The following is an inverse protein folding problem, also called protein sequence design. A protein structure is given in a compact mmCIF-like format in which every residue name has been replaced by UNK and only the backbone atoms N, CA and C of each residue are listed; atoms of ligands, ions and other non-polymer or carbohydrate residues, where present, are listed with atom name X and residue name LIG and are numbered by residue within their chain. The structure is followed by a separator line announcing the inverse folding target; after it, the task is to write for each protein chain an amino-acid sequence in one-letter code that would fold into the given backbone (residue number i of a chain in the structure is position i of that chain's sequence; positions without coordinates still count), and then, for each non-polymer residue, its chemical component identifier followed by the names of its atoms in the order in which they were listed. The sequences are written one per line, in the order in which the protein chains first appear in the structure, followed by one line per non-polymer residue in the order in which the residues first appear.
data_IF_679190935102
#
_entry.id   IF_679190935102
#
_cell.length_a   1.000
_cell.length_b   1.000
_cell.length_c   1.000
_cell.angle_alpha   90.00
_cell.angle_beta   90.00
_cell.angle_gamma   90.00
#
_symmetry.space_group_name_H-M   'P 1'
#
loop_
_entity.id
_entity.type
_entity.pdbx_description
1 polymer ?
#
# COMPACT_ATOMS: atom_id res chain seq x y z
N UNK A 1 88.76 -36.44 34.16
CA UNK A 1 87.28 -36.19 33.59
C UNK A 1 86.32 -35.51 34.03
N UNK A 2 85.39 -34.82 33.33
CA UNK A 2 84.09 -33.77 34.12
C UNK A 2 85.04 -32.60 33.88
N UNK A 3 85.45 -31.68 32.61
CA UNK A 3 84.73 -30.40 32.52
C UNK A 3 85.01 -29.86 30.71
N UNK A 4 84.68 -30.68 29.94
CA UNK A 4 84.22 -30.93 29.05
C UNK A 4 82.93 -31.00 28.47
N UNK A 5 82.18 -31.71 29.38
CA UNK A 5 81.00 -31.80 29.67
C UNK A 5 79.75 -31.07 29.95
N UNK A 6 80.18 -30.25 30.63
CA UNK A 6 79.47 -28.90 30.61
C UNK A 6 79.29 -28.01 29.95
N UNK A 7 79.94 -27.38 29.27
CA UNK A 7 79.86 -26.50 27.94
C UNK A 7 79.19 -26.84 26.87
N UNK A 8 78.92 -27.95 26.80
CA UNK A 8 77.89 -28.40 25.37
C UNK A 8 76.77 -28.38 25.99
N UNK A 9 76.39 -28.47 27.61
CA UNK A 9 74.61 -28.40 28.03
C UNK A 9 73.89 -26.68 27.70
N UNK A 10 74.96 -25.68 28.08
CA UNK A 10 74.61 -24.23 27.67
C UNK A 10 74.04 -23.95 26.86
N UNK A 11 74.73 -24.22 25.69
CA UNK A 11 74.39 -23.91 24.09
C UNK A 11 73.18 -24.66 23.81
N UNK A 12 72.91 -26.06 23.92
CA UNK A 12 71.58 -26.41 23.52
C UNK A 12 70.56 -25.46 24.03
N UNK A 13 70.88 -25.16 25.00
CA UNK A 13 69.45 -24.69 26.08
C UNK A 13 69.06 -23.16 25.62
N UNK A 14 69.76 -22.50 25.03
CA UNK A 14 69.40 -21.21 24.66
C UNK A 14 69.15 -21.25 22.94
N UNK A 15 69.80 -22.41 22.16
CA UNK A 15 69.52 -22.37 20.76
C UNK A 15 68.20 -22.64 20.71
N UNK A 16 67.52 -23.61 21.85
CA UNK A 16 66.15 -24.46 21.53
C UNK A 16 65.24 -23.48 21.87
N UNK A 17 65.34 -22.24 22.69
CA UNK A 17 64.38 -21.18 23.26
C UNK A 17 64.35 -20.33 21.97
N UNK A 18 65.42 -19.76 21.31
CA UNK A 18 65.50 -18.92 20.27
C UNK A 18 64.59 -19.70 19.06
N UNK A 19 64.85 -21.24 18.74
CA UNK A 19 64.08 -21.42 17.62
C UNK A 19 62.20 -21.96 18.02
N UNK A 20 62.13 -21.66 19.36
CA UNK A 20 60.51 -22.32 19.83
C UNK A 20 59.94 -20.35 19.70
N UNK A 21 60.72 -19.45 20.20
CA UNK A 21 60.08 -17.85 19.99
C UNK A 21 59.51 -17.72 18.40
N UNK A 22 60.95 -17.96 17.44
CA UNK A 22 60.55 -17.79 15.82
C UNK A 22 59.52 -18.47 15.65
N UNK A 23 59.20 -19.94 15.99
CA UNK A 23 58.26 -21.00 15.54
C UNK A 23 56.97 -20.21 15.97
N UNK A 24 56.70 -19.39 17.27
CA UNK A 24 55.47 -18.88 17.79
C UNK A 24 55.25 -18.00 16.90
N UNK A 25 56.19 -16.63 16.76
CA UNK A 25 56.14 -15.66 16.01
C UNK A 25 55.24 -16.03 14.32
N UNK A 26 56.30 -17.26 13.58
CA UNK A 26 55.61 -17.33 12.34
C UNK A 26 54.23 -17.70 12.47
N UNK A 27 53.92 -18.65 13.63
CA UNK A 27 52.47 -18.99 13.45
C UNK A 27 51.47 -17.77 14.20
N UNK A 28 51.73 -16.79 15.11
CA UNK A 28 51.01 -15.55 14.55
C UNK A 28 50.64 -14.74 13.37
N UNK A 29 52.03 -14.65 13.28
CA UNK A 29 51.96 -13.65 11.47
C UNK A 29 50.96 -14.69 10.18
N UNK A 30 51.66 -15.69 10.71
CA UNK A 30 50.63 -17.27 9.55
C UNK A 30 48.96 -16.92 9.79
N UNK A 31 48.68 -16.94 11.45
CA UNK A 31 46.94 -17.02 11.63
C UNK A 31 46.73 -15.49 11.29
N UNK A 32 47.46 -14.40 11.61
CA UNK A 32 47.14 -13.18 11.23
C UNK A 32 46.59 -12.55 9.73
N UNK A 33 48.04 -13.06 8.96
CA UNK A 33 47.90 -13.48 7.21
C UNK A 33 46.32 -14.07 7.08
N UNK A 34 46.23 -15.48 7.76
CA UNK A 34 45.03 -16.30 7.12
C UNK A 34 43.66 -15.64 7.21
N UNK A 35 43.32 -14.65 8.63
CA UNK A 35 42.10 -14.00 9.03
C UNK A 35 42.11 -12.87 8.00
N UNK A 36 43.31 -11.96 7.72
CA UNK A 36 43.46 -10.98 6.95
C UNK A 36 42.53 -11.69 5.93
N UNK A 37 43.56 -12.35 4.43
CA UNK A 37 43.22 -13.49 3.73
C UNK A 37 41.46 -13.36 3.53
N UNK A 38 41.05 -14.18 4.88
CA UNK A 38 39.35 -14.89 4.76
C UNK A 38 39.01 -13.09 5.17
N UNK A 39 38.95 -12.46 5.75
CA UNK A 39 38.23 -11.02 5.63
C UNK A 39 38.42 -10.39 4.23
N UNK A 40 39.12 -10.55 3.75
CA UNK A 40 39.64 -9.40 2.26
C UNK A 40 38.88 -10.57 1.06
N UNK A 41 38.40 -11.95 1.34
CA UNK A 41 37.80 -13.03 0.02
C UNK A 41 36.41 -12.67 0.97
N UNK A 42 36.18 -12.55 1.65
CA UNK A 42 34.56 -12.50 3.06
C UNK A 42 33.98 -10.95 1.76
N UNK A 43 34.88 -9.64 1.89
CA UNK A 43 34.81 -8.56 0.81
C UNK A 43 34.30 -8.38 -0.12
N UNK A 44 35.46 -9.33 -0.66
CA UNK A 44 35.38 -9.61 -2.20
C UNK A 44 34.18 -10.39 -3.01
N UNK A 45 33.56 -11.64 -1.76
CA UNK A 45 32.22 -12.20 -2.80
C UNK A 45 31.43 -11.77 -2.14
N UNK A 46 31.33 -10.77 -0.69
CA UNK A 46 29.59 -10.36 -1.05
C UNK A 46 29.88 -8.86 -1.80
N UNK A 47 30.86 -8.17 -2.44
CA UNK A 47 30.53 -7.49 -3.03
C UNK A 47 29.56 -7.43 -4.46
N UNK A 48 29.41 -8.30 -4.76
CA UNK A 48 28.99 -8.96 -6.26
C UNK A 48 27.27 -8.78 -5.48
N UNK A 49 27.39 -9.76 -4.74
CA UNK A 49 25.78 -10.02 -3.94
C UNK A 49 25.19 -8.70 -3.88
N UNK A 50 25.87 -7.56 -3.01
CA UNK A 50 25.38 -6.33 -2.60
C UNK A 50 25.01 -5.66 -3.56
N UNK A 51 25.84 -5.47 -4.64
CA UNK A 51 25.79 -4.95 -6.14
C UNK A 51 24.06 -5.57 -6.94
N UNK A 52 24.07 -7.06 -6.84
CA UNK A 52 23.00 -7.35 -7.42
C UNK A 52 21.80 -6.80 -6.63
N UNK A 53 21.50 -6.93 -5.36
CA UNK A 53 20.83 -6.78 -4.20
C UNK A 53 20.23 -5.17 -4.37
N UNK A 54 21.08 -4.29 -4.61
CA UNK A 54 20.89 -3.04 -4.92
C UNK A 54 20.44 -2.87 -6.37
N UNK A 55 20.41 -3.11 -7.54
CA UNK A 55 20.09 -3.36 -8.38
C UNK A 55 18.21 -3.75 -8.37
N UNK A 56 17.92 -4.67 -7.76
CA UNK A 56 17.08 -5.70 -7.31
C UNK A 56 16.37 -4.11 -6.51
N UNK A 57 16.52 -3.27 -5.49
CA UNK A 57 15.95 -2.34 -5.05
C UNK A 57 15.73 -1.17 -5.79
N UNK A 58 16.96 -0.71 -6.52
CA UNK A 58 16.71 -0.18 -8.06
C UNK A 58 15.55 -0.21 -8.64
N UNK A 59 15.30 -1.24 -9.41
CA UNK A 59 14.15 -1.49 -9.68
C UNK A 59 12.82 -1.49 -9.18
N UNK A 60 12.77 -1.68 -7.97
CA UNK A 60 11.70 -1.63 -7.08
C UNK A 60 11.12 0.29 -6.82
N UNK A 61 12.87 1.07 -6.60
CA UNK A 61 12.44 2.22 -6.23
C UNK A 61 11.66 2.59 -7.53
N UNK A 62 12.23 2.70 -8.51
CA UNK A 62 11.73 3.35 -9.88
C UNK A 62 10.78 2.26 -10.34
N UNK A 63 10.08 1.40 -9.92
CA UNK A 63 8.37 1.33 -10.16
C UNK A 63 7.91 2.07 -9.67
N UNK A 64 8.15 1.68 -8.19
CA UNK A 64 7.05 2.99 -7.30
C UNK A 64 7.19 4.33 -7.47
N UNK A 65 8.71 4.91 -8.04
CA UNK A 65 8.56 6.15 -8.21
C UNK A 65 7.86 6.66 -9.46
N UNK A 66 8.03 6.13 -10.31
CA UNK A 66 7.26 5.65 -11.69
C UNK A 66 5.68 6.03 -11.68
N UNK A 67 5.42 5.78 -11.08
CA UNK A 67 3.71 5.46 -10.51
C UNK A 67 3.17 6.86 -9.73
N UNK A 68 4.10 7.46 -8.70
CA UNK A 68 3.69 8.67 -8.46
C UNK A 68 4.66 9.86 -8.56
N UNK A 69 5.48 9.72 -9.40
CA UNK A 69 6.06 11.04 -10.08
C UNK A 69 5.43 11.83 -10.74
N UNK A 70 4.25 11.55 -11.61
CA UNK A 70 3.49 12.46 -12.43
C UNK A 70 2.17 12.60 -12.50
N UNK A 71 2.00 12.23 -11.46
CA UNK A 71 0.43 12.32 -10.97
C UNK A 71 0.18 13.76 -10.02
N UNK A 72 -0.81 14.56 -10.10
CA UNK A 72 -1.41 15.33 -9.66
C UNK A 72 -2.51 14.60 -8.93
N UNK A 73 -3.60 15.11 -7.98
CA UNK A 73 -4.65 14.56 -7.14
C UNK A 73 -4.81 13.65 -8.57
N UNK A 74 -5.80 14.52 -9.44
CA UNK A 74 -6.33 13.58 -10.81
C UNK A 74 -6.42 12.41 -11.00
N UNK A 75 -4.74 11.98 -11.57
CA UNK A 75 -4.19 11.20 -12.06
C UNK A 75 -3.99 10.23 -10.72
N UNK A 76 -3.99 10.23 -9.35
CA UNK A 76 -4.23 9.41 -8.32
C UNK A 76 -5.41 8.92 -8.31
N UNK A 77 -6.29 9.85 -8.36
CA UNK A 77 -8.06 9.40 -8.41
C UNK A 77 -8.26 8.19 -9.66
N UNK A 78 -7.92 8.33 -10.63
CA UNK A 78 -7.71 7.67 -12.22
C UNK A 78 -6.89 6.41 -11.62
N UNK A 79 -5.73 6.74 -10.82
CA UNK A 79 -5.30 5.06 -11.45
C UNK A 79 -6.22 4.24 -10.56
N UNK A 80 -6.35 5.00 -8.91
CA UNK A 80 -7.43 4.21 -8.05
C UNK A 80 -8.64 3.57 -8.60
N UNK A 81 -9.05 4.66 -9.50
CA UNK A 81 -10.44 4.57 -10.29
C UNK A 81 -11.55 4.84 -9.31
N UNK A 82 -11.37 5.88 -8.39
CA UNK A 82 -12.13 6.17 -7.35
C UNK A 82 -13.23 7.37 -7.95
N UNK A 83 -12.98 7.84 -8.98
CA UNK A 83 -14.39 8.44 -9.93
C UNK A 83 -15.15 7.24 -10.40
N UNK A 84 -14.90 6.18 -10.94
CA UNK A 84 -15.97 5.66 -11.74
C UNK A 84 -16.37 4.70 -10.63
N UNK A 85 -15.76 4.14 -9.22
CA UNK A 85 -16.33 3.69 -8.29
C UNK A 85 -17.50 4.76 -7.93
N UNK A 86 -17.42 5.85 -7.26
CA UNK A 86 -18.32 7.11 -7.07
C UNK A 86 -19.80 7.15 -8.12
N UNK A 87 -19.49 7.14 -9.30
CA UNK A 87 -20.20 6.98 -10.39
C UNK A 87 -21.00 5.55 -10.57
N UNK A 88 -20.26 4.43 -10.02
CA UNK A 88 -21.46 3.42 -10.49
C UNK A 88 -21.97 3.71 -9.11
N UNK A 89 -21.50 3.26 -8.06
CA UNK A 89 -22.37 3.35 -6.85
C UNK A 89 -23.70 4.38 -6.85
N UNK A 90 -23.31 5.68 -7.07
CA UNK A 90 -24.65 6.90 -7.36
C UNK A 90 -25.65 6.28 -8.37
N UNK A 91 -25.61 5.79 -9.46
CA UNK A 91 -26.20 5.06 -10.14
C UNK A 91 -26.91 3.88 -9.15
N UNK A 92 -26.68 3.11 -8.90
CA UNK A 92 -26.87 2.06 -7.97
C UNK A 92 -27.77 2.60 -6.84
N UNK A 93 -27.63 3.46 -6.45
CA UNK A 93 -28.32 4.05 -5.55
C UNK A 93 -29.27 4.96 -5.93
N UNK A 94 -29.12 5.52 -7.60
CA UNK A 94 -30.19 5.66 -7.75
C UNK A 94 -32.03 4.92 -8.18
N UNK A 95 -30.77 4.20 -8.98
CA UNK A 95 -31.69 3.03 -9.39
C UNK A 95 -32.64 2.45 -8.44
N UNK A 96 -31.66 2.19 -6.98
CA UNK A 96 -32.78 1.53 -5.86
C UNK A 96 -33.57 2.39 -5.63
N UNK A 97 -33.60 4.02 -5.58
CA UNK A 97 -34.36 5.23 -5.40
C UNK A 97 -35.99 5.41 -6.49
N UNK A 98 -35.53 4.90 -7.74
CA UNK A 98 -36.57 5.23 -8.31
C UNK A 98 -37.27 3.58 -8.25
N UNK A 99 -36.95 2.58 -8.16
CA UNK A 99 -37.40 1.32 -7.85
C UNK A 99 -38.69 1.71 -6.46
N UNK A 100 -37.86 2.49 -5.32
CA UNK A 100 -38.38 2.43 -3.95
C UNK A 100 -39.79 3.33 -4.56
N UNK A 101 -39.40 4.10 -5.34
CA UNK A 101 -40.76 5.29 -5.77
C UNK A 101 -41.88 4.36 -6.58
N UNK A 102 -40.89 3.76 -7.63
CA UNK A 102 -42.39 2.97 -8.41
C UNK A 102 -42.98 1.40 -7.64
N UNK A 103 -42.96 1.13 -6.50
CA UNK A 103 -43.38 0.44 -5.58
C UNK A 103 -42.85 -1.11 -6.64
N UNK A 104 -41.98 -1.23 -7.56
CA UNK A 104 -41.81 -2.22 -7.84
C UNK A 104 -40.23 -2.03 -8.84
N UNK A 105 -39.74 -3.09 -8.79
CA UNK A 105 -38.36 -3.27 -8.88
C UNK A 105 -38.27 -2.91 -10.76
N UNK A 106 -37.40 -1.53 -10.46
CA UNK A 106 -37.19 -0.76 -12.15
C UNK A 106 -35.93 -1.68 -12.40
N UNK A 107 -36.21 -2.71 -13.58
CA UNK A 107 -34.83 -3.13 -13.97
C UNK A 107 -33.70 -2.17 -14.08
N UNK A 108 -32.67 -1.45 -14.25
CA UNK A 108 -31.90 -0.70 -14.81
C UNK A 108 -31.33 -0.79 -16.27
N UNK A 109 -31.46 0.14 -16.95
CA UNK A 109 -30.73 -0.37 -18.76
C UNK A 109 -29.66 -1.09 -18.62
N UNK A 110 -30.32 -1.71 -19.58
CA UNK A 110 -29.54 -3.00 -19.74
C UNK A 110 -28.01 -2.64 -20.17
N UNK A 111 -27.76 -1.59 -21.15
CA UNK A 111 -26.96 -0.91 -21.93
C UNK A 111 -25.82 -0.53 -20.82
N UNK A 112 -26.33 -0.07 -19.73
CA UNK A 112 -25.11 1.08 -19.19
C UNK A 112 -24.94 -0.23 -17.54
N UNK A 113 -25.46 -1.21 -17.57
CA UNK A 113 -24.96 -2.19 -16.83
C UNK A 113 -24.32 -3.25 -17.35
N UNK A 114 -23.94 -3.10 -18.67
CA UNK A 114 -23.32 -3.92 -19.55
C UNK A 114 -22.53 -3.49 -19.36
N UNK A 115 -21.84 -2.27 -19.58
CA UNK A 115 -20.41 -1.03 -19.09
C UNK A 115 -20.22 -1.22 -18.10
N UNK A 116 -21.09 -1.42 -16.90
CA UNK A 116 -20.48 -1.57 -15.69
C UNK A 116 -20.14 -2.79 -15.39
N UNK A 117 -21.00 -4.02 -15.81
CA UNK A 117 -20.95 -5.24 -15.66
C UNK A 117 -19.23 -6.00 -15.80
N UNK A 118 -18.71 -5.47 -17.07
CA UNK A 118 -17.86 -5.84 -17.41
C UNK A 118 -16.81 -5.45 -16.63
N UNK A 119 -16.44 -4.29 -15.79
CA UNK A 119 -15.48 -3.55 -14.93
C UNK A 119 -15.32 -3.57 -13.62
N UNK A 120 -17.06 -4.28 -13.21
CA UNK A 120 -17.11 -5.02 -11.51
C UNK A 120 -16.50 -6.10 -11.66
N UNK A 121 -15.51 -6.68 -10.69
CA UNK A 121 -15.47 -7.91 -10.43
C UNK A 121 -15.31 -8.03 -9.10
N UNK A 122 -15.67 -7.05 -8.25
CA UNK A 122 -16.43 -7.17 -6.72
C UNK A 122 -17.52 -6.75 -6.05
N UNK A 123 -17.79 -6.61 -4.79
CA UNK A 123 -18.69 -5.78 -4.10
C UNK A 123 -17.74 -5.82 -2.80
N UNK A 124 -17.20 -4.54 -2.04
CA UNK A 124 -16.72 -4.28 -0.72
C UNK A 124 -18.19 -4.55 0.33
N UNK A 125 -18.14 -5.58 1.38
CA UNK A 125 -19.04 -4.78 2.09
C UNK A 125 -18.51 -4.15 3.44
N UNK A 126 -18.88 -2.96 3.61
CA UNK A 126 -17.78 -2.58 4.34
C UNK A 126 -18.74 -2.50 5.71
N UNK A 127 -18.67 -3.61 6.27
CA UNK A 127 -19.13 -3.54 7.88
C UNK A 127 -18.69 -2.59 8.57
N UNK A 128 -20.03 -1.75 8.92
CA UNK A 128 -19.71 -0.97 9.73
C UNK A 128 -20.10 -1.56 11.84
N UNK A 129 -19.34 -1.59 12.84
CA UNK A 129 -19.88 -2.26 13.36
C UNK A 129 -21.55 -2.20 14.02
N UNK A 130 -21.81 -1.24 13.66
CA UNK A 130 -23.51 -0.78 14.20
C UNK A 130 -24.48 -1.40 12.75
N UNK A 131 -23.74 -2.11 12.08
CA UNK A 131 -25.42 -2.42 11.19
C UNK A 131 -25.59 -3.87 11.99
N UNK A 132 -27.07 -3.24 12.13
CA UNK A 132 -28.20 -4.99 12.89
C UNK A 132 -28.30 -5.52 11.42
N UNK A 133 -27.27 -6.89 11.37
CA UNK A 133 -27.81 -7.57 9.86
C UNK A 133 -28.98 -8.39 10.59
N UNK A 134 -29.82 -7.56 10.08
CA UNK A 134 -31.40 -8.06 10.34
C UNK A 134 -31.67 -9.42 9.42
N UNK A 135 -32.22 -10.84 9.87
CA UNK A 135 -31.95 -12.11 9.32
C UNK A 135 -33.12 -11.66 8.63
N UNK A 136 -33.36 -11.78 7.42
CA UNK A 136 -34.07 -11.85 6.40
C UNK A 136 -34.89 -13.41 6.97
N UNK A 137 -36.16 -12.92 7.65
CA UNK A 137 -37.14 -14.59 7.49
C UNK A 137 -37.80 -14.58 6.11
N UNK A 138 -38.61 -15.81 6.10
CA UNK A 138 -39.62 -16.12 5.31
C UNK A 138 -40.39 -14.90 5.01
N UNK A 139 -41.14 -14.92 3.81
CA UNK A 139 -41.95 -13.71 3.33
C UNK A 139 -42.94 -14.18 3.80
N UNK A 140 -43.62 -13.25 5.45
CA UNK A 140 -45.05 -13.44 5.78
C UNK A 140 -46.46 -12.95 4.92
N UNK A 141 -47.56 -14.00 4.94
CA UNK A 141 -47.87 -13.82 3.84
C UNK A 141 -49.18 -12.62 3.99
N UNK A 142 -49.15 -12.57 5.50
CA UNK A 142 -50.03 -11.40 5.96
C UNK A 142 -49.60 -9.69 5.79
N UNK A 143 -49.06 -9.71 4.95
CA UNK A 143 -47.81 -8.32 5.00
C UNK A 143 -48.40 -7.71 3.82
N UNK A 144 -49.86 -8.08 3.39
CA UNK A 144 -50.29 -7.00 2.12
C UNK A 144 -51.42 -5.38 2.43
N UNK A 145 -51.47 -5.58 3.43
CA UNK A 145 -52.43 -4.61 4.20
C UNK A 145 -51.89 -3.48 4.68
N UNK A 146 -51.26 -2.96 3.89
CA UNK A 146 -51.00 -0.97 4.06
C UNK A 146 -50.43 -0.53 3.00
N UNK A 147 -51.10 -0.34 1.55
CA UNK A 147 -50.48 0.48 0.58
C UNK A 147 -51.45 1.66 0.53
N UNK A 148 -51.08 2.28 1.66
CA UNK A 148 -51.77 3.86 1.41
C UNK A 148 -51.22 4.68 2.53
N UNK A 149 -50.05 5.25 2.97
CA UNK A 149 -49.95 6.21 3.51
C UNK A 149 -48.78 7.01 3.48
N UNK A 150 -48.46 8.41 3.25
CA UNK A 150 -47.54 9.19 2.65
C UNK A 150 -46.41 9.20 3.94
N UNK A 151 -46.07 8.47 4.16
CA UNK A 151 -44.93 8.04 5.35
C UNK A 151 -44.20 7.06 4.64
N UNK A 152 -43.33 6.89 3.45
CA UNK A 152 -42.34 6.20 2.93
C UNK A 152 -40.90 6.91 2.91
N UNK A 153 -40.91 8.51 2.60
CA UNK A 153 -39.75 9.44 2.65
C UNK A 153 -38.91 9.25 3.91
N UNK A 154 -39.40 9.59 4.67
CA UNK A 154 -38.58 8.93 6.16
C UNK A 154 -37.93 7.33 6.30
N UNK A 155 -38.47 6.71 5.25
CA UNK A 155 -37.82 5.33 5.52
C UNK A 155 -36.67 5.34 4.73
N UNK A 156 -36.83 6.10 3.50
CA UNK A 156 -35.38 6.01 2.54
C UNK A 156 -34.31 6.63 3.25
N UNK A 157 -34.83 7.93 3.89
CA UNK A 157 -33.47 8.73 4.12
C UNK A 157 -32.40 8.26 5.47
N UNK A 158 -33.04 6.90 5.72
CA UNK A 158 -32.48 6.24 6.91
C UNK A 158 -31.24 5.03 6.55
N UNK A 159 -31.44 4.82 4.96
CA UNK A 159 -31.08 4.05 4.54
C UNK A 159 -29.51 4.01 3.98
N UNK A 160 -28.67 4.10 4.62
CA UNK A 160 -27.03 3.85 4.44
C UNK A 160 -26.64 2.43 2.91
N UNK A 161 -26.35 2.87 2.35
CA UNK A 161 -25.81 1.68 1.29
C UNK A 161 -24.74 0.74 1.94
N UNK A 162 -25.31 -0.20 1.99
CA UNK A 162 -24.69 -1.41 2.87
C UNK A 162 -23.54 -2.03 1.85
N UNK A 163 -22.93 -1.75 0.97
CA UNK A 163 -22.50 -2.12 -0.14
C UNK A 163 -21.67 -1.18 -0.91
N UNK A 164 -20.41 -1.30 -1.52
CA UNK A 164 -19.82 -0.15 -2.44
C UNK A 164 -19.45 -1.46 -3.46
N UNK A 165 -19.97 -1.57 -4.81
CA UNK A 165 -19.17 -2.03 -5.92
C UNK A 165 -17.85 -1.09 -5.88
N UNK A 166 -16.58 -1.94 -6.65
CA UNK A 166 -16.11 -1.25 -6.84
C UNK A 166 -15.27 -2.44 -7.80
N UNK A 167 -14.29 -1.50 -8.59
CA UNK A 167 -13.55 -1.74 -9.93
C UNK A 167 -12.75 -2.82 -9.81
N UNK A 168 -12.37 -3.86 -10.67
CA UNK A 168 -11.21 -4.57 -10.60
C UNK A 168 -9.83 -3.80 -10.99
N UNK A 169 -9.93 -2.33 -11.41
CA UNK A 169 -8.73 -1.85 -11.80
C UNK A 169 -8.20 -1.50 -10.01
N UNK A 170 -9.46 -1.41 -9.73
CA UNK A 170 -8.52 -0.45 -7.39
C UNK A 170 -8.27 -1.88 -7.14
N UNK A 171 -9.35 -2.61 -7.64
CA UNK A 171 -8.16 -3.74 -6.29
C UNK A 171 -6.92 -3.54 -6.91
N UNK A 172 -6.92 -4.37 -8.62
CA UNK A 172 -5.60 -4.48 -8.94
C UNK A 172 -4.37 -3.09 -8.57
N UNK A 173 -5.09 -2.14 -8.24
CA UNK A 173 -3.80 -0.87 -7.76
C UNK A 173 -3.73 -0.97 -6.47
N UNK A 174 -4.40 -1.36 -5.98
CA UNK A 174 -4.25 -1.56 -4.20
C UNK A 174 -3.10 -3.35 -4.03
N UNK A 175 -3.73 -4.03 -4.38
CA UNK A 175 -2.86 -5.06 -4.54
C UNK A 175 -1.05 -5.09 -5.17
N UNK A 176 -0.98 -3.82 -5.74
CA UNK A 176 0.21 -3.03 -6.44
C UNK A 176 0.89 -2.39 -5.12
N UNK A 177 0.19 -1.85 -4.21
CA UNK A 177 0.35 -1.23 -3.25
C UNK A 177 0.93 -1.96 -2.27
N UNK A 178 0.29 -3.17 -1.64
CA UNK A 178 0.65 -4.42 -0.95
C UNK A 178 1.75 -5.52 -1.50
N UNK A 179 1.90 -5.67 -2.99
CA UNK A 179 3.34 -6.46 -3.49
C UNK A 179 4.03 -5.43 -3.20
N UNK A 180 4.37 -4.62 -3.15
CA UNK A 180 5.82 -3.49 -2.23
C UNK A 180 5.82 -3.40 -0.64
N UNK A 181 4.48 -3.38 -0.26
CA UNK A 181 4.69 -4.00 1.17
C UNK A 181 5.27 -5.09 1.68
N UNK A 182 5.23 -6.39 0.76
CA UNK A 182 5.08 -7.66 0.65
C UNK A 182 6.75 -7.86 0.69
N UNK A 183 7.49 -7.01 -0.70
CA UNK A 183 9.02 -7.01 -1.40
C UNK A 183 9.83 -7.02 0.03
N UNK A 184 10.62 -7.99 0.26
CA UNK A 184 11.50 -7.87 1.32
C UNK A 184 12.91 -7.21 0.68
N UNK A 185 12.84 -6.19 0.03
CA UNK A 185 13.62 -5.42 -0.32
C UNK A 185 13.58 -4.32 -0.45
N UNK A 186 11.96 -3.68 0.02
CA UNK A 186 11.58 -2.25 0.18
C UNK A 186 12.18 -2.06 1.18
N UNK A 187 13.20 -0.63 1.35
CA UNK A 187 13.85 -0.34 2.44
C UNK A 187 12.44 0.48 3.07
N UNK A 188 13.34 0.25 4.81
CA UNK A 188 12.54 0.32 5.96
C UNK A 188 11.55 1.70 5.48
N UNK A 189 12.30 2.84 5.71
CA UNK A 189 12.03 4.51 5.39
C UNK A 189 10.78 4.54 4.02
N UNK A 190 10.38 3.61 3.43
CA UNK A 190 9.15 3.53 2.81
C UNK A 190 8.15 2.89 2.58
N UNK A 191 8.55 1.63 3.94
CA UNK A 191 6.90 1.05 4.59
C UNK A 191 6.05 2.34 4.98
N UNK A 192 6.35 3.07 5.37
CA UNK A 192 5.63 4.20 6.54
C UNK A 192 4.55 4.68 5.14
N UNK A 193 5.24 5.39 4.58
CA UNK A 193 4.74 6.34 3.54
C UNK A 193 3.61 5.67 2.53
N UNK A 194 4.06 4.08 2.09
CA UNK A 194 3.24 3.60 1.21
C UNK A 194 2.08 2.92 2.22
N UNK A 195 1.93 2.49 3.45
CA UNK A 195 1.11 2.27 4.63
C UNK A 195 0.13 3.40 4.21
N UNK A 196 0.48 4.31 5.03
CA UNK A 196 -0.24 6.17 5.12
C UNK A 196 -1.00 6.41 3.29
N UNK A 197 -0.29 6.01 2.46
CA UNK A 197 -0.79 6.14 1.07
C UNK A 197 -2.41 4.97 1.01
N UNK A 198 -2.19 3.98 1.01
CA UNK A 198 -2.91 2.79 1.12
C UNK A 198 -3.89 2.98 2.10
N UNK A 199 -3.80 3.54 3.19
CA UNK A 199 -4.58 3.62 4.19
C UNK A 199 -5.46 4.69 3.78
N UNK A 200 -4.80 5.85 3.29
CA UNK A 200 -6.01 7.19 2.56
C UNK A 200 -6.85 6.55 1.36
N UNK A 201 -6.14 5.51 0.43
CA UNK A 201 -6.97 4.92 -0.57
C UNK A 201 -8.48 4.28 0.03
N UNK A 202 -8.34 3.85 1.32
CA UNK A 202 -9.34 2.89 1.72
C UNK A 202 -9.76 4.20 2.24
N UNK A 203 -9.84 4.89 3.24
CA UNK A 203 -10.41 6.14 3.41
C UNK A 203 -11.13 6.69 2.65
N UNK A 204 -10.26 6.76 0.88
CA UNK A 204 -11.83 7.06 -0.18
C UNK A 204 -12.81 6.59 -0.54
N UNK A 205 -12.64 5.37 0.17
CA UNK A 205 -13.84 4.66 -0.06
C UNK A 205 -14.97 4.52 0.97
N UNK A 206 -14.73 4.94 1.78
CA UNK A 206 -15.12 4.85 3.36
C UNK A 206 -16.10 5.99 2.77
N UNK A 207 -15.46 7.54 2.63
CA UNK A 207 -15.67 8.53 2.25
C UNK A 207 -16.65 8.76 0.73
N UNK A 208 -16.62 7.66 0.29
CA UNK A 208 -17.42 7.84 -1.37
C UNK A 208 -19.25 7.20 -0.59
N UNK A 209 -18.74 5.96 0.28
CA UNK A 209 -20.35 5.49 1.07
C UNK A 209 -20.77 6.74 1.99
N UNK A 210 -20.29 7.36 2.87
CA UNK A 210 -20.62 8.23 3.33
C UNK A 210 -21.33 9.41 2.85
N UNK A 211 -21.08 9.57 1.31
CA UNK A 211 -21.12 10.64 1.01
C UNK A 211 -22.56 10.24 -0.30
N UNK A 212 -22.92 9.23 -0.31
CA UNK A 212 -23.65 8.61 -0.94
C UNK A 212 -24.76 8.38 0.38
N UNK A 213 -24.52 8.28 1.40
CA UNK A 213 -25.20 8.42 3.11
C UNK A 213 -26.26 9.43 2.61
N UNK A 214 -25.51 10.50 2.62
CA UNK A 214 -25.90 11.73 2.70
C UNK A 214 -26.91 11.94 1.74
N UNK A 215 -26.33 12.00 0.19
CA UNK A 215 -26.87 12.07 -1.08
C UNK A 215 -28.51 11.09 -0.92
N UNK A 216 -28.33 9.76 -0.31
CA UNK A 216 -29.47 9.33 -0.18
C UNK A 216 -30.53 9.94 0.65
N UNK A 217 -30.23 10.87 2.21
CA UNK A 217 -31.03 11.28 2.89
C UNK A 217 -31.56 12.68 1.79
N UNK A 218 -30.76 13.00 1.10
CA UNK A 218 -31.04 14.30 -0.04
C UNK A 218 -32.17 13.92 -0.79
N UNK A 219 -32.04 12.76 -1.73
CA UNK A 219 -32.99 12.35 -2.88
C UNK A 219 -33.92 12.29 -2.27
N UNK A 220 -34.97 12.32 -1.55
CA UNK A 220 -36.12 12.45 -1.26
C UNK A 220 -36.64 13.74 -1.46
N UNK A 221 -36.02 14.76 -0.68
CA UNK A 221 -36.49 15.90 -0.85
C UNK A 221 -36.41 16.63 -2.36
N UNK A 222 -35.01 16.17 -3.05
CA UNK A 222 -35.13 16.96 -3.91
C UNK A 222 -35.81 16.28 -5.42
N UNK A 223 -35.81 14.76 -5.66
CA UNK A 223 -36.84 14.33 -6.35
C UNK A 223 -37.90 13.50 -5.99
N UNK A 224 -38.83 14.03 -6.06
CA UNK A 224 -40.02 13.60 -4.79
C UNK A 224 -40.35 12.57 -5.39
N UNK A 225 -40.48 12.62 -7.59
CA UNK A 225 -41.62 11.50 -7.91
C UNK A 225 -40.42 11.29 -9.09
N UNK A 226 -40.86 9.72 -9.66
CA UNK A 226 -40.02 9.59 -10.84
C UNK A 226 -40.12 10.63 -12.23
N UNK A 227 -41.02 11.42 -12.64
CA UNK A 227 -40.59 12.11 -13.23
C UNK A 227 -39.18 13.18 -13.07
N UNK A 228 -39.44 13.76 -11.93
CA UNK A 228 -38.04 14.16 -11.52
C UNK A 228 -36.84 13.96 -11.48
N UNK A 229 -36.74 12.21 -11.21
CA UNK A 229 -35.86 11.46 -11.25
C UNK A 229 -35.28 11.45 -12.41
N UNK A 230 -36.26 11.58 -13.80
CA UNK A 230 -35.71 11.63 -14.94
C UNK A 230 -35.22 12.90 -15.26
N UNK A 231 -34.73 13.50 -14.83
CA UNK A 231 -33.85 14.98 -15.06
C UNK A 231 -33.11 15.24 -14.22
N UNK A 232 -32.73 14.42 -13.38
CA UNK A 232 -31.69 14.47 -12.13
C UNK A 232 -30.50 14.99 -12.66
N UNK A 233 -30.04 15.87 -12.09
CA UNK A 233 -28.58 15.85 -12.03
C UNK A 233 -27.90 15.73 -11.09
N UNK A 234 -26.63 14.46 -10.94
CA UNK A 234 -26.30 13.57 -9.60
C UNK A 234 -25.01 14.18 -9.44
N UNK A 235 -24.45 15.29 -10.53
CA UNK A 235 -22.64 16.08 -10.38
C UNK A 235 -23.00 16.59 -8.98
N UNK A 236 -23.80 16.92 -8.07
CA UNK A 236 -23.48 17.54 -6.60
C UNK A 236 -23.22 16.39 -5.75
N UNK A 237 -23.42 14.86 -5.89
CA UNK A 237 -22.95 13.62 -5.03
C UNK A 237 -21.41 13.93 -5.05
N UNK A 238 -20.15 14.41 -6.36
CA UNK A 238 -19.19 14.08 -6.24
C UNK A 238 -18.47 15.49 -5.44
N UNK A 239 -19.45 16.57 -5.31
CA UNK A 239 -18.85 17.70 -4.34
C UNK A 239 -19.31 17.37 -2.79
N UNK A 240 -20.66 16.50 -2.73
CA UNK A 240 -20.26 16.00 -1.13
C UNK A 240 -19.16 14.83 -1.00
N UNK A 241 -18.56 13.97 -2.13
CA UNK A 241 -17.70 13.43 -1.26
C UNK A 241 -16.57 14.22 -1.16
N UNK A 242 -16.04 15.30 -2.51
CA UNK A 242 -15.17 16.12 -2.17
C UNK A 242 -14.51 16.53 -1.10
N UNK A 243 -16.19 16.78 -0.14
CA UNK A 243 -15.59 17.02 0.84
C UNK A 243 -14.75 16.17 2.18
N UNK A 244 -15.33 14.84 1.83
CA UNK A 244 -14.98 13.85 2.76
C UNK A 244 -13.35 13.09 2.53
N UNK A 245 -13.18 13.35 0.83
CA UNK A 245 -12.16 12.66 0.81
C UNK A 245 -10.84 13.29 0.97
N UNK A 246 -9.93 12.26 1.45
CA UNK A 246 -8.39 12.38 1.62
C UNK A 246 -7.64 12.58 0.34
N UNK A 247 -6.81 13.85 0.36
CA UNK A 247 -6.02 13.81 -0.58
C UNK A 247 -4.61 13.10 -0.67
N UNK A 248 -4.94 12.80 -2.01
CA UNK A 248 -3.54 11.30 -2.33
C UNK A 248 -2.23 12.36 -2.52
N UNK A 249 -2.60 13.44 -3.35
CA UNK A 249 -1.28 13.90 -3.64
C UNK A 249 -0.56 14.52 -3.03
N UNK A 250 -0.81 14.94 -1.42
CA UNK A 250 0.51 15.10 -0.67
C UNK A 250 0.84 13.89 -0.40
N UNK A 251 0.42 12.65 -0.35
CA UNK A 251 0.96 11.38 0.43
C UNK A 251 1.61 10.79 -0.62
N UNK A 252 1.67 11.21 -1.91
CA UNK A 252 2.41 10.54 -3.22
C UNK A 252 3.66 11.69 -3.08
N UNK A 253 3.57 12.58 -2.69
CA UNK A 253 4.78 13.58 -2.59
C UNK A 253 5.33 13.06 -1.59
N UNK A 254 5.30 13.16 -0.41
CA UNK A 254 6.05 12.41 0.71
C UNK A 254 6.75 10.98 -0.06
N UNK A 255 5.67 9.76 -0.37
CA UNK A 255 6.62 9.20 -0.80
C UNK A 255 7.37 8.87 -1.86
N UNK A 256 7.62 10.02 -2.84
CA UNK A 256 8.54 10.21 -3.75
C UNK A 256 9.81 10.61 -3.25
N UNK A 257 9.73 11.66 -2.00
CA UNK A 257 10.83 12.26 -1.29
C UNK A 257 11.27 11.31 -0.80
N UNK A 258 10.79 10.58 0.19
CA UNK A 258 11.51 9.62 0.92
C UNK A 258 12.04 8.74 -0.21
N UNK A 259 11.48 8.26 -1.09
CA UNK A 259 12.19 7.45 -2.14
C UNK A 259 13.55 8.45 -2.68
N UNK A 260 13.49 9.74 -2.65
CA UNK A 260 14.64 10.61 -2.98
C UNK A 260 15.70 11.09 -2.42
N UNK A 261 15.52 10.72 -0.82
CA UNK A 261 15.85 10.55 0.84
C UNK A 261 17.32 9.47 0.57
N UNK A 262 16.09 8.05 0.33
CA UNK A 262 16.90 7.08 0.34
C UNK A 262 18.24 7.13 -0.83
N UNK A 263 17.64 7.84 -1.82
CA UNK A 263 18.98 7.73 -3.10
C UNK A 263 20.05 9.18 -2.46
N UNK A 264 19.52 10.29 -1.82
CA UNK A 264 20.64 11.26 -1.55
C UNK A 264 21.37 11.24 -0.26
N UNK A 265 20.71 10.22 0.79
CA UNK A 265 21.95 10.29 1.91
C UNK A 265 22.95 9.77 1.30
N UNK A 266 23.70 10.30 1.38
CA UNK A 266 25.21 10.04 1.28
C UNK A 266 25.95 8.17 1.84
N UNK A 267 25.12 7.78 0.75
CA UNK A 267 24.98 6.19 1.45
C UNK A 267 25.09 5.02 0.38
N UNK A 268 25.41 5.09 -0.73
CA UNK A 268 26.32 4.05 -1.57
C UNK A 268 27.78 4.01 -1.17
N UNK A 269 28.01 4.34 -0.10
CA UNK A 269 29.26 3.88 0.18
C UNK A 269 30.63 4.62 0.03
N UNK A 270 30.47 5.13 -1.17
CA UNK A 270 31.45 5.88 -1.94
C UNK A 270 32.48 7.04 -1.42
N UNK A 271 31.73 7.72 -0.29
CA UNK A 271 32.68 9.14 0.55
C UNK A 271 33.67 8.05 1.70
N UNK A 272 33.40 6.94 1.83
CA UNK A 272 34.78 6.21 2.68
C UNK A 272 36.12 6.16 2.27
N UNK A 273 36.07 6.34 0.70
CA UNK A 273 37.24 6.29 0.13
C UNK A 273 37.67 7.87 0.14
N UNK A 274 37.08 8.84 -0.38
CA UNK A 274 37.28 10.19 -0.34
C UNK A 274 37.83 10.94 1.20
N UNK A 275 36.94 10.53 2.32
CA UNK A 275 37.58 11.02 3.64
C UNK A 275 38.67 10.13 4.08
N UNK A 276 39.32 9.06 3.33
CA UNK A 276 40.38 8.61 4.28
C UNK A 276 41.41 9.11 2.92
N UNK A 277 41.37 9.93 1.79
CA UNK A 277 41.99 10.53 1.09
C UNK A 277 42.06 11.75 1.45
N UNK A 278 41.47 12.71 2.10
CA UNK A 278 41.67 13.91 2.83
C UNK A 278 42.09 14.16 4.32
N UNK A 279 42.65 12.89 5.00
CA UNK A 279 43.57 12.80 5.83
C UNK A 279 44.94 13.25 5.35
N UNK A 280 45.38 13.92 4.94
CA UNK A 280 47.13 14.50 4.92
C UNK A 280 47.44 15.99 5.67
#
# INVERSE_FOLDING_TARGET
MTTEQQQSQCFGFWCTDVTGVVQMAFWIIAATVTVLSYLQARRSLFQPLRVEVFKLQLQLLTRITSLFTRGGELRLREHFDLDKILKMNTFLMMGAYVSFLAGEPVQPDEVYLGELASDAEGSMIILHPDTLVELVGPPDPDAEESRQSAAPMDKWSATKPQRLVITRRFHESVDELEEFLADPLLPDGLREPIERLNEAVHKNLEAIQDALGEAAAILPSSYPTIESTGKSNLSWISNIWNRHAVRLEPLATDLVEATRNYFDTKSLGLQRRAERLNLN
#
